data_IF_252612353558
#
_entry.id   IF_252612353558
#
_cell.length_a   1.000
_cell.length_b   1.000
_cell.length_c   1.000
_cell.angle_alpha   90.00
_cell.angle_beta   90.00
_cell.angle_gamma   90.00
#
_symmetry.space_group_name_H-M   'P 1'
#
loop_
_entity.id
_entity.type
_entity.pdbx_description
1 polymer ?
#
# COMPACT_ATOMS: atom_id res chain seq x y z
N UNK A 1 -5.09 13.50 -28.71
CA UNK A 1 -4.60 12.96 -27.32
C UNK A 1 -4.58 11.67 -27.61
N UNK A 2 -6.08 11.01 -27.13
CA UNK A 2 -6.52 9.74 -27.41
C UNK A 2 -5.36 8.46 -27.96
N UNK A 3 -4.74 8.83 -29.14
CA UNK A 3 -3.51 8.39 -29.42
C UNK A 3 -2.61 8.18 -28.82
N UNK A 4 -1.92 9.24 -27.86
CA UNK A 4 -0.87 9.49 -27.20
C UNK A 4 -0.92 8.90 -26.09
N UNK A 5 -2.04 8.81 -25.41
CA UNK A 5 -2.41 8.09 -24.02
C UNK A 5 -2.61 6.62 -24.56
N UNK A 6 -3.25 6.52 -25.43
CA UNK A 6 -2.88 4.38 -25.74
C UNK A 6 -1.57 4.09 -25.90
N UNK A 7 -0.43 4.65 -26.67
CA UNK A 7 0.46 4.47 -26.93
C UNK A 7 1.60 5.01 -25.32
N UNK A 8 1.21 5.65 -24.49
CA UNK A 8 1.73 5.62 -23.45
C UNK A 8 1.40 4.24 -21.99
N UNK A 9 0.06 4.36 -22.49
CA UNK A 9 -0.09 3.22 -21.64
C UNK A 9 0.52 2.23 -21.81
N UNK A 10 0.63 1.49 -23.32
CA UNK A 10 1.35 0.30 -23.94
C UNK A 10 2.83 0.64 -23.48
N UNK A 11 3.53 1.30 -23.42
CA UNK A 11 4.83 1.72 -22.51
C UNK A 11 4.73 1.82 -21.27
N UNK A 12 4.04 1.73 -20.70
CA UNK A 12 4.02 1.84 -19.08
C UNK A 12 3.91 0.39 -18.61
N UNK A 13 3.20 -0.51 -19.37
CA UNK A 13 2.57 -2.25 -18.78
C UNK A 13 4.05 -2.80 -19.64
N UNK A 14 4.53 -2.38 -20.65
CA UNK A 14 5.73 -3.07 -21.03
C UNK A 14 7.21 -3.08 -20.20
N UNK A 15 6.58 -1.68 -19.60
CA UNK A 15 7.81 -1.21 -18.55
C UNK A 15 8.12 -2.18 -16.86
N UNK A 16 6.50 -2.61 -16.52
CA UNK A 16 5.89 -3.26 -15.91
C UNK A 16 6.66 -4.70 -15.89
N UNK A 17 6.32 -5.36 -17.11
CA UNK A 17 6.56 -6.67 -17.55
C UNK A 17 8.24 -6.82 -17.04
N UNK A 18 8.75 -6.05 -17.90
CA UNK A 18 10.39 -6.01 -17.75
C UNK A 18 10.73 -5.82 -16.46
N UNK A 19 10.55 -4.83 -15.31
CA UNK A 19 10.68 -4.91 -13.93
C UNK A 19 10.43 -5.98 -13.39
N UNK A 20 9.28 -7.12 -13.35
CA UNK A 20 8.66 -8.58 -12.78
C UNK A 20 9.73 -9.35 -13.30
N UNK A 21 9.74 -9.39 -14.71
CA UNK A 21 11.07 -10.16 -15.27
C UNK A 21 12.39 -9.94 -14.26
N UNK A 22 12.58 -9.04 -14.21
CA UNK A 22 14.07 -9.09 -13.90
C UNK A 22 14.23 -9.33 -12.54
N UNK A 23 12.84 -8.52 -11.48
CA UNK A 23 12.91 -9.44 -10.07
C UNK A 23 13.21 -10.51 -9.92
N UNK A 24 12.28 -11.51 -10.77
CA UNK A 24 12.29 -12.78 -10.87
C UNK A 24 13.41 -13.83 -10.89
N UNK A 25 14.19 -13.42 -12.45
CA UNK A 25 15.85 -13.66 -12.54
C UNK A 25 16.60 -13.21 -11.14
N UNK A 26 16.27 -12.23 -10.39
CA UNK A 26 17.16 -11.81 -8.95
C UNK A 26 16.79 -12.72 -8.39
N UNK A 27 15.45 -13.46 -8.13
CA UNK A 27 14.98 -14.14 -6.98
C UNK A 27 15.91 -15.71 -7.18
N UNK A 28 15.73 -15.80 -8.47
CA UNK A 28 16.49 -17.12 -8.75
C UNK A 28 18.16 -17.43 -8.63
N UNK A 29 18.52 -16.53 -9.02
CA UNK A 29 19.94 -15.97 -8.64
C UNK A 29 20.43 -16.48 -7.53
N UNK A 30 19.74 -15.57 -6.39
CA UNK A 30 20.05 -15.64 -4.84
C UNK A 30 19.99 -16.46 -3.84
N UNK A 31 18.68 -18.00 -4.66
CA UNK A 31 18.60 -19.17 -4.20
C UNK A 31 20.01 -19.63 -4.33
N UNK A 32 20.72 -19.77 -5.34
CA UNK A 32 21.99 -21.00 -5.74
C UNK A 32 23.26 -20.52 -5.32
N UNK A 33 23.08 -19.53 -4.11
CA UNK A 33 24.38 -19.49 -3.50
C UNK A 33 24.72 -20.05 -2.20
N UNK A 34 23.62 -21.18 -2.00
CA UNK A 34 23.73 -22.49 -1.11
C UNK A 34 24.95 -22.98 -1.59
N UNK A 35 25.93 -23.27 -1.17
CA UNK A 35 27.03 -24.46 -1.51
C UNK A 35 28.12 -24.88 -1.18
N UNK A 36 28.31 -25.66 -0.48
CA UNK A 36 28.43 -26.89 0.65
C UNK A 36 29.42 -26.77 1.49
N UNK A 37 29.75 -27.71 2.82
CA UNK A 37 30.37 -28.35 3.41
C UNK A 37 31.91 -28.48 2.80
N UNK A 38 33.07 -27.95 3.72
CA UNK A 38 34.13 -28.97 4.42
C UNK A 38 34.98 -27.80 4.42
N UNK A 39 35.72 -27.79 5.55
CA UNK A 39 37.00 -27.48 6.72
C UNK A 39 37.47 -26.33 6.60
N UNK A 40 38.09 -26.29 8.03
CA UNK A 40 39.11 -26.73 8.76
C UNK A 40 38.74 -25.83 10.05
N UNK A 41 39.58 -26.87 11.35
CA UNK A 41 39.58 -26.63 12.47
C UNK A 41 39.82 -25.24 12.91
N UNK A 42 38.83 -25.11 14.23
CA UNK A 42 39.57 -23.51 14.76
C UNK A 42 40.57 -23.84 16.17
N UNK A 43 41.64 -22.86 16.10
CA UNK A 43 42.21 -23.02 17.52
C UNK A 43 41.45 -21.40 18.31
N UNK A 44 41.20 -22.24 19.81
CA UNK A 44 40.58 -20.45 20.30
C UNK A 44 41.90 -19.57 20.74
N UNK A 45 41.26 -18.32 20.98
CA UNK A 45 41.64 -17.26 21.89
C UNK A 45 40.28 -16.22 22.20
N UNK A 46 39.83 -16.30 23.59
CA UNK A 46 39.97 -15.10 24.52
C UNK A 46 38.98 -13.98 24.34
N UNK A 47 37.86 -13.74 25.78
CA UNK A 47 36.87 -12.64 25.24
C UNK A 47 36.98 -11.63 25.64
N UNK A 48 36.57 -10.13 25.12
CA UNK A 48 36.88 -9.13 25.62
C UNK A 48 35.39 -8.12 25.20
N UNK A 49 35.18 -7.97 26.81
CA UNK A 49 34.24 -7.32 27.13
C UNK A 49 34.62 -5.89 26.13
N UNK A 50 33.62 -5.05 26.38
CA UNK A 50 33.55 -3.60 26.23
C UNK A 50 31.83 -3.12 25.21
N UNK A 51 31.28 -2.72 26.25
CA UNK A 51 29.94 -1.61 25.69
C UNK A 51 30.45 -0.43 24.90
N UNK A 52 30.07 -0.11 23.81
CA UNK A 52 29.91 1.29 23.14
C UNK A 52 28.45 1.76 22.92
N UNK A 53 27.84 2.59 23.51
CA UNK A 53 26.67 3.28 22.96
C UNK A 53 27.23 4.49 22.17
N UNK A 54 26.82 5.02 21.43
CA UNK A 54 27.32 5.43 20.58
C UNK A 54 25.42 6.33 19.38
N UNK A 55 25.32 7.44 20.58
CA UNK A 55 24.10 8.15 20.01
C UNK A 55 24.67 8.86 18.54
N UNK A 56 24.48 9.35 17.90
CA UNK A 56 24.25 10.39 16.80
C UNK A 56 23.35 11.24 16.96
N UNK A 57 24.86 12.64 16.77
CA UNK A 57 23.66 13.96 17.09
C UNK A 57 22.50 14.40 16.01
N UNK A 58 21.92 14.95 16.22
CA UNK A 58 20.66 15.69 14.86
C UNK A 58 21.43 17.10 14.62
N UNK A 59 21.44 17.26 12.97
CA UNK A 59 21.55 18.63 13.09
C UNK A 59 20.73 19.40 12.97
N UNK A 60 20.72 20.55 13.97
CA UNK A 60 20.31 22.09 14.25
C UNK A 60 20.35 22.54 13.03
N UNK A 61 19.38 22.88 11.88
CA UNK A 61 19.67 24.22 11.04
C UNK A 61 18.34 24.97 10.86
N UNK A 62 19.00 26.53 11.45
CA UNK A 62 18.33 27.58 11.73
C UNK A 62 18.11 28.33 10.23
N UNK A 63 16.85 28.67 10.21
CA UNK A 63 16.52 29.60 8.97
C UNK A 63 15.91 30.69 9.29
N UNK A 64 16.87 31.67 9.02
CA UNK A 64 16.75 33.19 9.00
C UNK A 64 15.66 33.61 7.48
N UNK A 65 15.23 34.12 8.53
CA UNK A 65 13.95 35.65 7.49
C UNK A 65 14.60 36.32 6.80
N UNK A 66 14.71 36.45 5.65
CA UNK A 66 14.46 37.56 4.76
C UNK A 66 13.54 37.97 3.04
N UNK A 67 12.91 38.61 3.16
CA UNK A 67 11.93 38.44 1.89
C UNK A 67 11.35 40.17 1.79
N UNK A 68 12.35 40.61 0.67
CA UNK A 68 11.86 42.14 0.23
C UNK A 68 11.77 42.11 -1.41
N UNK A 69 10.04 42.16 -1.75
CA UNK A 69 10.22 42.66 -2.90
C UNK A 69 10.36 43.05 -4.00
N UNK A 70 9.58 42.30 -5.28
CA UNK A 70 9.05 43.17 -6.39
C UNK A 70 9.83 42.92 -8.06
N UNK A 71 9.26 42.59 -8.76
CA UNK A 71 8.96 43.07 -10.09
C UNK A 71 9.83 42.16 -10.85
N UNK A 72 9.49 41.27 -12.48
CA UNK A 72 10.17 41.80 -13.77
C UNK A 72 9.94 40.57 -14.26
N UNK A 73 9.08 41.03 -15.88
CA UNK A 73 9.28 39.80 -17.17
C UNK A 73 10.71 40.07 -17.26
N UNK A 74 11.30 38.63 -18.20
CA UNK A 74 12.22 38.39 -18.74
C UNK A 74 12.30 37.10 -19.51
N UNK A 75 12.14 36.14 -20.47
CA UNK A 75 12.16 35.41 -21.36
C UNK A 75 14.21 35.21 -21.82
N UNK A 76 14.58 33.84 -21.22
CA UNK A 76 15.88 33.46 -22.42
C UNK A 76 16.37 32.22 -21.57
N UNK A 77 16.78 31.22 -22.20
CA UNK A 77 17.55 30.16 -22.24
C UNK A 77 18.96 29.76 -21.41
N UNK A 78 18.58 28.26 -20.82
CA UNK A 78 20.09 27.65 -20.93
C UNK A 78 20.99 28.35 -19.75
N UNK A 79 20.80 26.96 -19.13
CA UNK A 79 22.66 26.94 -18.61
C UNK A 79 22.75 25.65 -17.13
N UNK A 80 23.10 24.57 -17.69
CA UNK A 80 23.57 23.39 -17.26
C UNK A 80 24.16 24.15 -15.71
N UNK A 81 23.59 22.95 -14.30
CA UNK A 81 24.04 23.16 -13.48
C UNK A 81 23.59 22.01 -12.59
N UNK A 82 24.52 21.28 -11.95
CA UNK A 82 24.39 20.03 -11.21
C UNK A 82 23.65 20.57 -9.75
N UNK A 83 21.98 20.26 -9.17
CA UNK A 83 21.53 20.64 -8.22
C UNK A 83 21.75 19.25 -7.63
N UNK A 84 22.21 19.64 -6.12
CA UNK A 84 22.38 18.77 -4.62
C UNK A 84 20.86 17.61 -5.00
N UNK A 85 21.65 16.63 -4.90
CA UNK A 85 21.20 15.28 -5.58
C UNK A 85 20.66 14.72 -4.36
N UNK A 86 19.31 14.49 -3.91
CA UNK A 86 18.53 14.27 -2.58
C UNK A 86 19.13 12.93 -2.27
N UNK A 87 20.06 12.65 -1.02
CA UNK A 87 20.65 11.23 -0.72
C UNK A 87 19.85 9.80 -0.14
N UNK A 88 18.35 10.11 -0.64
CA UNK A 88 17.36 9.31 -0.34
C UNK A 88 17.42 8.02 -1.85
N UNK A 89 17.93 8.76 -3.13
CA UNK A 89 17.62 8.18 -3.81
C UNK A 89 18.80 6.04 -4.33
N UNK A 90 20.00 6.32 -3.59
CA UNK A 90 21.14 6.12 -3.61
C UNK A 90 21.32 4.71 -2.63
N UNK A 91 20.29 4.25 -2.01
CA UNK A 91 20.16 2.72 -1.19
C UNK A 91 19.75 2.04 -2.05
N UNK A 92 19.09 2.44 -2.89
CA UNK A 92 18.26 1.36 -4.19
C UNK A 92 19.39 1.37 -5.36
N UNK A 93 20.24 1.46 -5.09
CA UNK A 93 20.74 2.25 -6.69
C UNK A 93 21.65 1.81 -7.37
N UNK A 94 22.36 -0.14 -7.13
CA UNK A 94 23.05 -0.82 -7.58
C UNK A 94 22.82 -2.27 -8.47
N UNK A 95 21.69 -2.04 -8.18
CA UNK A 95 21.29 -3.42 -9.35
C UNK A 95 20.06 -3.86 -9.76
N UNK A 96 18.95 -2.86 -9.54
CA UNK A 96 17.59 -2.84 -10.12
C UNK A 96 17.58 -2.08 -11.03
N UNK A 97 16.12 -2.66 -11.57
CA UNK A 97 15.02 -1.84 -12.70
C UNK A 97 14.80 -0.36 -12.30
N UNK A 98 15.13 0.38 -13.76
CA UNK A 98 14.77 1.90 -12.83
C UNK A 98 14.01 2.67 -14.48
N UNK A 99 13.12 3.03 -14.24
CA UNK A 99 11.86 3.66 -14.97
C UNK A 99 11.42 5.16 -13.97
N UNK A 100 11.56 5.96 -15.51
CA UNK A 100 10.37 7.47 -14.27
C UNK A 100 9.44 7.20 -14.56
N UNK A 101 9.00 6.07 -15.43
CA UNK A 101 7.67 6.38 -15.83
C UNK A 101 7.03 5.12 -14.93
N UNK A 102 7.70 3.91 -14.52
CA UNK A 102 7.15 3.02 -13.40
C UNK A 102 8.00 2.38 -12.70
N UNK A 103 7.53 1.73 -11.46
CA UNK A 103 8.61 1.22 -10.18
C UNK A 103 8.40 -0.02 -9.95
N UNK A 104 8.84 -0.71 -9.83
CA UNK A 104 8.54 -2.29 -8.80
C UNK A 104 7.77 -1.93 -7.98
N UNK A 105 6.88 -2.69 -7.40
CA UNK A 105 5.98 -2.61 -6.24
C UNK A 105 4.93 -1.23 -6.48
N UNK A 106 4.90 -0.73 -7.30
CA UNK A 106 3.69 0.18 -7.24
C UNK A 106 3.13 -0.20 -8.26
N UNK A 107 2.11 0.90 -8.18
CA UNK A 107 0.55 0.69 -9.28
C UNK A 107 0.95 1.09 -10.71
N UNK A 108 0.68 1.22 -11.51
CA UNK A 108 1.08 1.82 -12.92
C UNK A 108 0.07 2.70 -12.76
N UNK A 109 -0.18 4.00 -13.44
CA UNK A 109 -0.77 5.30 -13.35
C UNK A 109 -0.96 5.07 -15.25
N UNK A 110 -2.13 4.24 -15.27
CA UNK A 110 -2.24 5.05 -17.07
C UNK A 110 -3.24 5.82 -16.99
N UNK A 111 -3.91 6.37 -18.15
CA UNK A 111 -4.01 8.14 -19.20
C UNK A 111 -5.43 7.06 -19.92
N UNK A 112 -6.31 8.01 -19.51
CA UNK A 112 -7.29 8.04 -20.60
C UNK A 112 -7.57 9.29 -21.12
N UNK A 113 -8.32 9.56 -22.25
CA UNK A 113 -8.77 11.24 -22.22
C UNK A 113 -10.35 10.66 -22.64
N UNK A 114 -11.34 11.07 -22.28
CA UNK A 114 -12.93 11.07 -22.38
C UNK A 114 -13.26 12.15 -22.17
N UNK A 115 -13.65 12.89 -23.31
CA UNK A 115 -13.96 14.78 -22.72
C UNK A 115 -15.26 14.05 -22.34
N UNK A 116 -15.91 14.61 -21.54
CA UNK A 116 -17.26 14.78 -20.83
C UNK A 116 -17.66 16.55 -21.35
N UNK A 117 -18.53 16.70 -21.99
CA UNK A 117 -19.34 17.26 -22.51
C UNK A 117 -20.18 18.34 -21.46
N UNK A 118 -21.01 18.02 -20.79
CA UNK A 118 -22.12 18.04 -19.68
C UNK A 118 -21.32 18.25 -18.36
N UNK A 119 -19.95 18.00 -18.30
CA UNK A 119 -19.05 18.03 -17.00
C UNK A 119 -18.98 17.83 -15.83
N UNK A 120 -20.35 16.33 -16.29
CA UNK A 120 -20.54 15.43 -14.91
C UNK A 120 -19.24 14.48 -14.92
N UNK A 121 -18.50 14.60 -13.91
CA UNK A 121 -17.42 13.63 -13.34
C UNK A 121 -17.90 12.95 -13.07
N UNK A 122 -16.93 11.53 -13.64
CA UNK A 122 -16.91 10.11 -13.55
C UNK A 122 -18.31 9.74 -13.95
N UNK A 123 -19.50 10.12 -14.86
CA UNK A 123 -20.79 9.23 -15.20
C UNK A 123 -20.22 7.98 -15.22
N UNK A 124 -21.13 6.91 -15.03
CA UNK A 124 -21.59 5.58 -15.56
C UNK A 124 -20.84 5.35 -16.88
N UNK A 125 -21.88 6.22 -17.76
CA UNK A 125 -20.89 6.64 -19.16
C UNK A 125 -19.72 6.41 -19.57
N UNK A 126 -19.17 7.99 -18.60
CA UNK A 126 -17.69 8.66 -19.00
C UNK A 126 -16.85 7.00 -18.16
N UNK A 127 -17.09 6.06 -17.03
CA UNK A 127 -16.48 5.08 -16.79
C UNK A 127 -16.41 4.06 -17.90
N UNK A 128 -17.87 3.69 -18.33
CA UNK A 128 -17.65 2.92 -19.81
C UNK A 128 -16.94 2.87 -20.83
N UNK A 129 -16.69 4.33 -21.04
CA UNK A 129 -16.01 4.96 -22.44
C UNK A 129 -14.39 4.73 -21.92
N UNK A 130 -14.29 5.16 -21.03
CA UNK A 130 -12.58 5.07 -20.22
C UNK A 130 -12.29 3.23 -20.54
N UNK A 131 -12.98 2.34 -20.03
CA UNK A 131 -12.74 1.08 -20.53
C UNK A 131 -12.99 0.31 -21.90
N UNK A 132 -14.22 1.30 -23.08
CA UNK A 132 -13.87 0.89 -24.10
C UNK A 132 -12.76 1.50 -24.57
N UNK A 133 -12.05 2.72 -24.23
CA UNK A 133 -10.35 3.06 -24.56
C UNK A 133 -9.61 1.98 -24.75
N UNK A 134 -9.71 1.76 -22.93
CA UNK A 134 -8.23 0.75 -22.51
C UNK A 134 -8.60 -0.61 -23.70
N UNK A 135 -9.50 -1.02 -24.16
CA UNK A 135 -10.46 -1.84 -24.96
C UNK A 135 -9.47 -1.65 -26.26
N UNK A 136 -9.90 -0.85 -27.18
CA UNK A 136 -9.41 -0.11 -28.27
C UNK A 136 -7.57 0.11 -28.11
N UNK A 137 -7.05 0.39 -26.87
CA UNK A 137 -5.85 0.70 -26.70
C UNK A 137 -5.10 -1.04 -27.04
N UNK A 138 -6.14 -2.04 -26.67
CA UNK A 138 -5.29 -3.67 -26.75
C UNK A 138 -4.60 -4.00 -25.50
N UNK A 139 -5.40 -3.50 -23.87
CA UNK A 139 -5.30 -3.81 -22.96
C UNK A 139 -5.88 -4.75 -22.13
N UNK A 140 -6.89 -4.59 -22.62
CA UNK A 140 -8.65 -5.70 -22.17
C UNK A 140 -8.95 -6.15 -23.61
N UNK A 141 -9.16 -7.38 -22.86
CA UNK A 141 -9.54 -8.53 -24.40
C UNK A 141 -10.82 -7.89 -24.61
N UNK A 142 -11.03 -7.91 -25.87
CA UNK A 142 -12.32 -7.80 -26.84
C UNK A 142 -13.62 -8.43 -26.61
N UNK A 143 -14.53 -7.53 -26.35
CA UNK A 143 -15.74 -8.77 -26.34
C UNK A 143 -16.43 -8.92 -27.48
N UNK A 144 -16.34 -9.82 -28.38
CA UNK A 144 -17.42 -9.89 -29.31
C UNK A 144 -18.45 -9.95 -29.16
N UNK A 145 -19.71 -9.24 -30.25
CA UNK A 145 -20.87 -9.02 -30.34
C UNK A 145 -21.92 -9.92 -30.21
N UNK A 146 -21.42 -11.49 -29.71
CA UNK A 146 -22.23 -12.74 -29.11
C UNK A 146 -21.69 -12.80 -27.70
N UNK A 147 -20.48 -12.11 -26.55
CA UNK A 147 -20.52 -11.81 -25.81
C UNK A 147 -19.56 -13.21 -25.35
N UNK A 148 -18.72 -13.95 -26.50
CA UNK A 148 -17.50 -14.49 -26.24
C UNK A 148 -16.38 -13.87 -26.26
N UNK A 149 -15.75 -13.61 -25.52
CA UNK A 149 -14.26 -13.06 -24.77
C UNK A 149 -13.65 -13.73 -26.10
N UNK A 150 -13.42 -12.27 -27.09
CA UNK A 150 -12.44 -12.75 -27.89
C UNK A 150 -10.68 -12.77 -27.24
N UNK A 151 -9.82 -13.65 -28.00
CA UNK A 151 -8.56 -13.59 -27.64
C UNK A 151 -7.71 -12.99 -27.28
N UNK A 152 -8.09 -11.48 -27.46
CA UNK A 152 -7.43 -10.61 -26.64
C UNK A 152 -6.53 -10.94 -25.46
N UNK A 153 -5.07 -10.01 -25.03
CA UNK A 153 -4.82 -10.49 -23.90
C UNK A 153 -5.11 -9.32 -22.84
N UNK A 154 -5.43 -9.78 -21.73
CA UNK A 154 -5.91 -8.96 -20.51
C UNK A 154 -4.50 -8.41 -19.96
N UNK A 155 -4.00 -7.13 -20.16
CA UNK A 155 -2.76 -6.78 -19.73
C UNK A 155 -2.90 -5.73 -18.53
N UNK A 156 -4.38 -5.58 -17.67
CA UNK A 156 -4.75 -4.95 -16.41
C UNK A 156 -4.57 -5.81 -15.45
N UNK A 157 -3.95 -5.43 -14.49
CA UNK A 157 -4.43 -6.24 -13.05
C UNK A 157 -4.88 -5.82 -11.85
N UNK A 158 -5.79 -6.26 -11.03
CA UNK A 158 -6.79 -5.82 -10.02
C UNK A 158 -5.21 -5.04 -9.18
N UNK A 159 -5.58 -4.00 -9.08
CA UNK A 159 -4.74 -2.34 -8.39
C UNK A 159 -4.66 -1.24 -9.63
N UNK A 160 -4.33 -1.92 -10.50
CA UNK A 160 -4.32 -0.99 -11.84
C UNK A 160 -4.47 0.76 -11.93
N UNK A 161 -3.88 1.70 -11.76
CA UNK A 161 -4.51 2.73 -11.61
C UNK A 161 -4.59 3.51 -13.28
N UNK A 162 -6.06 3.91 -13.55
CA UNK A 162 -6.78 5.05 -14.78
C UNK A 162 -6.76 6.22 -14.29
N UNK A 163 -5.96 7.26 -14.81
CA UNK A 163 -7.09 8.26 -14.83
C UNK A 163 -7.10 8.86 -15.88
N UNK A 164 -8.83 9.35 -16.16
CA UNK A 164 -9.25 10.44 -17.06
C UNK A 164 -8.35 11.87 -17.08
N UNK A 165 -7.44 12.34 -18.01
CA UNK A 165 -6.60 13.57 -17.62
C UNK A 165 -7.77 14.53 -18.25
N UNK A 166 -8.70 13.84 -18.81
CA UNK A 166 -10.12 15.17 -19.39
C UNK A 166 -10.61 15.60 -17.95
N UNK A 167 -10.80 15.22 -17.02
CA UNK A 167 -11.19 15.70 -15.97
C UNK A 167 -10.03 16.51 -15.11
N UNK A 168 -8.68 16.45 -15.30
CA UNK A 168 -7.76 17.59 -14.51
C UNK A 168 -7.11 17.02 -13.38
N UNK A 169 -6.02 17.67 -12.96
CA UNK A 169 -5.19 17.21 -12.03
C UNK A 169 -5.44 17.26 -10.25
N UNK A 170 -6.57 17.96 -10.29
CA UNK A 170 -7.00 18.11 -8.87
C UNK A 170 -7.55 17.01 -8.30
N UNK A 171 -6.33 16.82 -6.84
CA UNK A 171 -6.67 15.61 -5.80
C UNK A 171 -6.17 14.39 -6.59
N UNK A 172 -7.23 13.68 -6.38
CA UNK A 172 -7.78 12.19 -7.57
C UNK A 172 -8.34 12.38 -8.53
N UNK A 173 -9.18 13.18 -8.97
CA UNK A 173 -10.24 13.44 -10.35
C UNK A 173 -9.57 12.76 -11.50
N UNK A 174 -10.62 12.34 -11.58
CA UNK A 174 -10.60 11.26 -12.38
C UNK A 174 -9.75 9.83 -12.75
N UNK A 175 -9.59 9.29 -11.58
CA UNK A 175 -8.77 8.59 -11.07
C UNK A 175 -10.05 7.13 -10.70
N UNK A 176 -9.38 6.12 -11.10
CA UNK A 176 -10.50 4.84 -10.86
C UNK A 176 -8.96 3.68 -10.67
N UNK A 177 -9.94 2.61 -10.25
CA UNK A 177 -8.81 1.39 -9.88
C UNK A 177 -9.60 0.06 -10.19
N UNK A 178 -8.89 -0.59 -11.44
CA UNK A 178 -9.01 -1.39 -11.48
C UNK A 178 -9.36 -2.74 -10.95
N UNK A 179 -10.36 -3.45 -10.38
CA UNK A 179 -10.95 -4.33 -9.96
C UNK A 179 -10.85 -5.66 -10.14
N UNK A 180 -10.45 -5.61 -11.64
CA UNK A 180 -10.14 -7.26 -12.36
C UNK A 180 -11.16 -7.45 -13.40
N UNK A 181 -12.27 -6.58 -13.33
CA UNK A 181 -12.89 -6.71 -14.05
C UNK A 181 -13.56 -5.20 -14.71
N UNK A 182 -13.73 -4.16 -13.61
CA UNK A 182 -14.14 -3.21 -14.24
C UNK A 182 -13.19 -1.90 -13.94
N UNK A 183 -13.19 -0.77 -14.37
CA UNK A 183 -12.38 0.51 -13.19
C UNK A 183 -14.04 0.88 -12.26
N UNK A 184 -13.62 0.86 -11.25
CA UNK A 184 -14.15 1.25 -10.11
C UNK A 184 -13.45 2.78 -9.66
N UNK A 185 -14.46 4.16 -9.06
CA UNK A 185 -14.09 5.13 -8.44
C UNK A 185 -13.45 4.64 -7.31
N UNK A 186 -13.27 5.84 -6.69
CA UNK A 186 -12.55 6.17 -5.72
C UNK A 186 -13.64 5.98 -3.90
N UNK A 187 -12.93 5.95 -2.87
CA UNK A 187 -14.25 6.06 -1.82
C UNK A 187 -13.67 6.86 -1.35
N UNK A 188 -15.17 8.22 -1.18
CA UNK A 188 -15.39 9.44 -0.32
C UNK A 188 -15.25 9.54 0.69
N UNK A 189 -15.66 8.22 1.69
CA UNK A 189 -16.30 8.39 2.66
C UNK A 189 -15.42 8.43 3.96
N UNK A 190 -13.97 8.69 3.91
CA UNK A 190 -13.01 8.91 4.30
C UNK A 190 -11.91 10.03 4.43
N UNK A 191 -12.21 10.66 2.91
CA UNK A 191 -11.24 11.55 2.20
C UNK A 191 -12.28 12.51 1.07
N UNK A 192 -11.79 13.40 1.42
CA UNK A 192 -12.38 14.29 0.79
C UNK A 192 -12.09 14.72 -1.25
N UNK A 193 -10.55 13.74 -0.95
CA UNK A 193 -9.78 13.52 -2.51
C UNK A 193 -10.05 11.80 -2.88
N UNK A 194 -10.45 11.01 -2.21
CA UNK A 194 -10.85 9.84 -2.55
C UNK A 194 -9.57 9.11 -2.25
N UNK A 195 -10.35 7.27 -1.50
CA UNK A 195 -8.97 6.45 -1.19
C UNK A 195 -9.52 5.40 -1.82
N UNK A 196 -8.83 4.49 -1.43
CA UNK A 196 -9.14 2.86 -2.42
C UNK A 196 -10.51 2.46 -1.95
N UNK A 197 -11.29 1.95 -3.11
CA UNK A 197 -12.75 1.50 -2.58
C UNK A 197 -12.47 -0.15 -2.00
N UNK A 198 -13.49 -0.46 -1.60
CA UNK A 198 -13.89 -1.66 -0.69
C UNK A 198 -13.50 -2.79 -0.74
N UNK A 199 -13.49 -2.84 -2.03
CA UNK A 199 -13.21 -4.41 -2.94
C UNK A 199 -12.16 -4.63 -3.33
N UNK A 200 -11.05 -3.87 -3.16
CA UNK A 200 -9.88 -4.00 -2.90
C UNK A 200 -8.77 -4.09 -1.85
N UNK A 201 -8.60 -5.57 -1.68
CA UNK A 201 -8.14 -5.86 -0.63
C UNK A 201 -6.87 -5.58 -0.02
N UNK A 202 -6.53 -4.68 1.16
CA UNK A 202 -5.61 -4.14 1.32
C UNK A 202 -3.73 -4.31 1.59
N UNK A 203 -4.02 -6.22 1.92
CA UNK A 203 -3.06 -7.25 1.88
C UNK A 203 -2.60 -7.79 1.10
N UNK A 204 -3.66 -7.49 -0.44
CA UNK A 204 -2.95 -8.12 -1.77
C UNK A 204 -2.11 -7.14 -2.44
N UNK A 205 -1.81 -6.11 -1.85
CA UNK A 205 -0.78 -5.08 -2.42
C UNK A 205 0.41 -5.06 -1.28
N UNK A 206 1.46 -4.18 -1.53
CA UNK A 206 2.70 -4.07 -0.47
C UNK A 206 2.43 -2.95 -0.08
N UNK A 207 2.55 -2.65 1.58
CA UNK A 207 2.20 -1.25 1.61
C UNK A 207 1.85 0.07 1.01
N UNK A 208 3.08 0.14 -0.09
CA UNK A 208 3.73 1.23 -1.08
C UNK A 208 2.72 1.42 -2.54
N UNK A 209 2.09 0.34 -2.62
CA UNK A 209 1.63 0.04 -3.50
C UNK A 209 1.12 1.79 -4.58
N UNK A 210 0.15 2.07 -3.60
CA UNK A 210 -0.77 3.24 -4.15
C UNK A 210 0.27 4.77 -4.03
N UNK A 211 1.37 4.54 -3.46
CA UNK A 211 1.75 6.02 -2.72
C UNK A 211 2.33 6.63 -4.03
N UNK A 212 1.54 7.93 -4.03
CA UNK A 212 2.21 8.72 -5.04
C UNK A 212 1.20 8.40 -6.34
N UNK A 213 0.52 7.53 -6.46
CA UNK A 213 -0.20 7.08 -7.48
C UNK A 213 -1.91 7.49 -7.03
N UNK A 214 -2.38 6.65 -5.82
CA UNK A 214 -3.53 7.67 -5.30
C UNK A 214 -3.23 8.67 -4.64
N UNK A 215 -3.64 10.06 -4.44
CA UNK A 215 -2.80 11.28 -3.60
C UNK A 215 -3.67 10.98 -2.17
N UNK A 216 -3.04 11.40 -1.23
CA UNK A 216 -3.86 11.00 0.16
C UNK A 216 -4.09 12.26 0.81
N UNK A 217 -5.44 12.95 1.38
CA UNK A 217 -5.30 14.05 2.05
C UNK A 217 -4.02 14.54 3.01
N UNK A 218 -4.16 13.30 3.99
CA UNK A 218 -3.02 13.19 4.94
C UNK A 218 -1.49 12.04 3.84
N UNK A 219 -0.23 12.74 4.92
CA UNK A 219 1.02 12.25 4.68
C UNK A 219 0.53 10.39 4.83
N UNK A 220 -0.30 9.98 5.71
CA UNK A 220 -0.79 8.88 5.78
C UNK A 220 -2.34 7.98 5.37
N UNK A 221 -2.11 6.99 4.60
CA UNK A 221 -2.92 6.68 3.73
C UNK A 221 -4.07 5.53 4.24
N UNK A 222 -5.34 5.71 3.93
CA UNK A 222 -6.94 5.17 4.69
C UNK A 222 -6.49 3.59 3.64
N UNK A 223 -6.20 2.54 4.31
CA UNK A 223 -6.46 1.04 3.61
C UNK A 223 -7.69 0.05 4.19
N UNK A 224 -8.38 -0.94 3.72
CA UNK A 224 -8.86 -1.54 4.24
C UNK A 224 -8.31 -3.10 4.41
N UNK A 225 -8.29 -3.70 5.74
CA UNK A 225 -7.70 -4.95 5.93
C UNK A 225 -8.35 -5.22 7.19
N UNK A 226 -8.81 -6.80 6.65
CA UNK A 226 -9.36 -7.71 7.60
C UNK A 226 -8.43 -8.49 8.96
N UNK A 227 -7.98 -7.83 9.62
CA UNK A 227 -7.29 -7.88 11.01
C UNK A 227 -7.39 -9.91 11.88
N UNK A 228 -9.00 -10.02 11.74
CA UNK A 228 -9.16 -11.13 11.98
C UNK A 228 -8.72 -12.30 12.36
N UNK A 229 -7.50 -12.54 11.54
CA UNK A 229 -7.07 -13.58 11.20
C UNK A 229 -5.99 -13.67 12.58
N UNK A 230 -5.74 -12.64 13.09
CA UNK A 230 -4.02 -11.94 13.97
C UNK A 230 -5.03 -11.77 15.73
N UNK A 231 -6.32 -11.74 15.58
CA UNK A 231 -6.97 -11.35 16.72
C UNK A 231 -5.94 -11.64 17.77
N UNK A 232 -6.05 -12.98 17.98
CA UNK A 232 -5.67 -13.44 19.52
C UNK A 232 -3.88 -13.09 19.81
N UNK A 233 -3.41 -13.07 18.58
CA UNK A 233 -2.30 -12.26 18.58
C UNK A 233 -2.12 -10.76 19.13
N UNK A 234 -3.06 -9.80 18.37
CA UNK A 234 -3.34 -8.40 19.09
C UNK A 234 -3.61 -8.23 20.35
N UNK A 235 -4.84 -9.59 21.09
CA UNK A 235 -5.13 -9.49 22.09
C UNK A 235 -4.26 -9.70 23.05
N UNK A 236 -3.56 -10.41 23.02
CA UNK A 236 -1.99 -11.25 23.99
C UNK A 236 -0.91 -10.01 23.93
N UNK A 237 -0.96 -9.26 22.93
CA UNK A 237 0.23 -8.33 23.15
C UNK A 237 -0.43 -6.84 23.24
N UNK A 238 -1.82 -6.55 24.03
CA UNK A 238 -2.57 -5.22 24.01
C UNK A 238 -1.69 -4.67 25.24
N UNK A 239 -1.21 -3.03 25.24
CA UNK A 239 -0.79 -2.85 26.16
C UNK A 239 -1.34 -1.04 26.41
N UNK A 240 -1.20 -0.61 27.72
CA UNK A 240 -1.57 1.09 27.34
C UNK A 240 -0.62 1.37 27.57
N UNK A 241 -0.07 2.39 26.91
CA UNK A 241 0.88 2.99 26.80
C UNK A 241 1.28 5.13 26.63
N UNK A 242 1.49 5.36 27.70
CA UNK A 242 1.64 6.72 27.58
C UNK A 242 3.24 6.93 26.17
N UNK A 243 2.19 7.81 25.56
CA UNK A 243 3.51 8.11 24.90
C UNK A 243 3.31 10.13 24.52
N UNK A 244 4.73 10.11 24.09
CA UNK A 244 4.74 11.75 24.02
C UNK A 244 5.18 11.96 22.47
N UNK A 245 3.93 12.92 22.10
CA UNK A 245 4.34 13.22 21.11
C UNK A 245 5.03 14.90 20.91
N UNK A 246 5.24 15.09 19.33
CA UNK A 246 5.60 16.49 19.39
C UNK A 246 4.50 17.29 18.27
N UNK A 247 3.73 17.92 18.65
CA UNK A 247 2.71 18.76 18.09
C UNK A 247 3.18 19.94 17.61
N UNK A 248 2.52 19.77 16.38
CA UNK A 248 2.57 21.20 15.80
C UNK A 248 1.47 22.51 15.94
N UNK A 249 1.49 23.26 16.57
CA UNK A 249 0.23 24.16 16.85
C UNK A 249 -0.27 24.95 15.27
N UNK A 250 -1.55 25.22 15.58
CA UNK A 250 -1.61 26.37 14.03
C UNK A 250 -0.92 27.32 13.98
N UNK A 251 -0.24 27.64 14.76
CA UNK A 251 0.74 29.03 14.41
C UNK A 251 2.44 28.22 14.34
N UNK A 252 2.57 27.65 14.29
CA UNK A 252 4.12 27.16 14.08
C UNK A 252 4.59 26.65 15.15
N UNK A 253 4.15 26.56 16.77
CA UNK A 253 4.45 26.35 17.52
C UNK A 253 4.69 24.94 17.51
N UNK A 254 6.02 24.07 18.50
CA UNK A 254 5.82 22.70 18.81
C UNK A 254 5.59 22.39 20.03
N UNK A 255 4.88 21.96 20.94
CA UNK A 255 4.53 21.27 21.85
C UNK A 255 4.48 19.89 21.84
N UNK A 256 5.31 19.24 23.34
CA UNK A 256 4.89 18.02 23.51
C UNK A 256 3.90 17.84 24.39
N UNK A 257 2.55 16.80 23.46
CA UNK A 257 1.72 16.46 24.52
C UNK A 257 1.76 15.38 24.75
N UNK A 258 1.20 14.37 25.85
CA UNK A 258 1.45 13.19 26.63
C UNK A 258 -0.30 12.53 26.13
N UNK A 259 -0.25 11.44 25.11
CA UNK A 259 -1.18 10.93 25.07
C UNK A 259 -1.45 9.53 25.86
N UNK A 260 -2.51 9.19 25.50
CA UNK A 260 -2.61 7.83 25.68
C UNK A 260 -2.38 6.86 25.14
N UNK A 261 -2.20 5.44 24.56
CA UNK A 261 -2.08 4.89 23.32
C UNK A 261 -2.61 3.30 23.49
N UNK A 262 -3.79 2.61 22.94
CA UNK A 262 -3.75 1.65 22.88
C UNK A 262 -2.72 0.61 21.57
N UNK A 263 -1.39 0.20 21.95
CA UNK A 263 -0.72 -0.42 21.04
C UNK A 263 -1.02 -2.06 21.15
N UNK A 264 -0.88 -2.91 20.26
CA UNK A 264 -0.53 -4.48 20.05
C UNK A 264 0.16 -4.51 18.69
N UNK A 265 0.39 -5.50 18.41
CA UNK A 265 1.21 -5.96 17.52
C UNK A 265 0.78 -7.77 16.76
N UNK A 266 1.13 -7.83 15.72
CA UNK A 266 1.15 -9.40 15.46
C UNK A 266 2.28 -9.63 14.21
N UNK A 267 2.45 -10.72 14.03
CA UNK A 267 3.35 -11.17 13.18
C UNK A 267 3.00 -12.13 11.65
N UNK A 268 3.00 -11.43 10.89
CA UNK A 268 2.53 -12.05 9.49
C UNK A 268 4.10 -12.70 8.61
N UNK A 269 3.78 -13.93 8.63
CA UNK A 269 5.24 -14.60 8.42
C UNK A 269 4.98 -15.46 6.84
N UNK A 270 5.89 -15.43 6.38
CA UNK A 270 6.12 -16.55 4.88
C UNK A 270 5.82 -18.19 5.36
N UNK A 271 4.45 -18.26 4.82
CA UNK A 271 4.38 -19.94 5.25
C UNK A 271 5.71 -20.58 4.94
N UNK A 272 5.96 -21.46 6.45
CA UNK A 272 7.10 -22.26 5.95
C UNK A 272 7.06 -23.67 5.44
N UNK A 273 7.50 -23.66 4.43
CA UNK A 273 7.98 -25.01 3.60
C UNK A 273 8.35 -25.79 4.52
N UNK A 274 7.23 -27.28 4.94
CA UNK A 274 7.73 -27.96 5.25
C UNK A 274 8.50 -28.81 4.62
N UNK A 275 9.67 -29.18 4.83
CA UNK A 275 10.48 -30.25 3.54
C UNK A 275 9.08 -31.87 4.14
N UNK A 276 8.28 -31.95 3.01
CA UNK A 276 7.84 -33.34 2.77
C UNK A 276 8.94 -34.00 2.71
N UNK A 277 8.43 -35.06 3.46
CA UNK A 277 9.24 -36.29 3.35
C UNK A 277 9.38 -36.91 2.62
N UNK A 278 10.30 -37.09 1.85
CA UNK A 278 10.64 -37.70 0.67
C UNK A 278 10.28 -39.37 0.61
N UNK A 279 8.50 -39.26 0.26
CA UNK A 279 8.26 -40.59 -0.66
C UNK A 279 7.61 -40.39 -1.91
N UNK A 280 8.99 -41.37 -2.27
CA UNK A 280 8.84 -41.40 -4.16
C UNK A 280 7.55 -41.26 -4.68
N UNK A 281 7.35 -40.62 -5.81
CA UNK A 281 7.16 -41.25 -7.15
C UNK A 281 5.46 -40.08 -7.83
N UNK A 282 6.08 -39.34 -8.48
CA UNK A 282 5.68 -39.06 -9.83
C UNK A 282 6.81 -37.61 -10.38
N UNK A 283 6.38 -38.25 -11.56
CA UNK A 283 7.48 -37.08 -12.62
C UNK A 283 6.02 -36.16 -12.99
N UNK A 284 6.53 -34.81 -12.45
CA UNK A 284 5.52 -33.86 -12.65
C UNK A 284 6.05 -32.60 -12.30
N UNK A 285 7.11 -31.73 -12.88
CA UNK A 285 7.72 -30.85 -12.89
C UNK A 285 6.81 -29.53 -12.26
N UNK A 286 6.01 -29.14 -11.32
CA UNK A 286 5.50 -28.23 -10.89
C UNK A 286 6.81 -27.25 -9.77
N UNK A 287 7.48 -26.12 -10.31
CA UNK A 287 8.03 -25.20 -9.51
C UNK A 287 7.83 -25.56 -7.89
N UNK A 288 8.48 -25.04 -6.60
CA UNK A 288 7.83 -25.14 -5.50
C UNK A 288 7.25 -23.94 -5.32
N UNK A 289 5.69 -24.05 -4.99
CA UNK A 289 4.71 -23.29 -4.73
C UNK A 289 4.90 -22.13 -3.61
N UNK A 290 5.43 -20.91 -3.84
CA UNK A 290 5.89 -20.72 -2.27
C UNK A 290 4.52 -20.17 -1.71
N UNK A 291 4.21 -21.53 -0.56
CA UNK A 291 2.81 -21.21 -0.17
C UNK A 291 2.80 -19.63 0.41
N UNK A 292 1.49 -18.79 0.08
CA UNK A 292 0.81 -17.90 0.04
C UNK A 292 0.49 -18.27 1.20
N UNK A 293 -0.29 -17.05 2.37
CA UNK A 293 -1.14 -16.57 2.97
C UNK A 293 -2.36 -16.23 2.54
N UNK A 294 -3.56 -16.94 2.41
CA UNK A 294 -4.61 -16.63 1.91
C UNK A 294 -5.33 -15.12 2.11
N UNK A 295 -5.83 -14.57 1.36
CA UNK A 295 -6.84 -13.25 2.57
C UNK A 295 -8.21 -14.38 2.30
N UNK A 296 -9.01 -14.39 3.29
CA UNK A 296 -10.08 -14.54 3.79
C UNK A 296 -11.25 -14.05 2.60
N UNK A 297 -12.03 -14.87 2.48
CA UNK A 297 -13.59 -14.60 1.27
C UNK A 297 -12.58 -13.75 0.24
N UNK A 298 -11.12 -14.19 -0.42
CA UNK A 298 -11.13 -13.82 -1.57
C UNK A 298 -10.24 -15.00 -2.38
N UNK A 299 -9.84 -14.93 -3.62
CA UNK A 299 -8.92 -16.04 -4.19
C UNK A 299 -7.20 -15.11 -4.00
N UNK A 300 -7.19 -14.19 -3.11
CA UNK A 300 -5.79 -13.47 -3.59
C UNK A 300 -4.90 -13.58 -2.58
N UNK A 301 -3.52 -13.52 -2.47
CA UNK A 301 -2.59 -13.81 -1.38
C UNK A 301 -2.14 -12.75 -0.63
N UNK A 302 -1.86 -12.75 0.87
CA UNK A 302 -0.98 -11.73 1.46
C UNK A 302 0.43 -11.46 0.78
N UNK A 303 0.70 -10.49 0.16
CA UNK A 303 1.54 -9.66 -0.38
C UNK A 303 2.87 -9.63 0.54
N UNK A 304 3.94 -9.97 0.00
CA UNK A 304 5.08 -10.56 0.72
C UNK A 304 5.77 -9.19 1.27
N UNK A 305 5.43 -7.62 0.70
CA UNK A 305 5.39 -6.76 1.62
C UNK A 305 4.52 -6.34 2.94
N UNK A 306 3.95 -7.05 3.16
CA UNK A 306 3.70 -6.98 4.58
C UNK A 306 4.11 -8.18 5.60
N UNK A 307 5.11 -9.20 4.87
CA UNK A 307 6.10 -9.97 5.69
C UNK A 307 6.54 -9.25 6.86
N UNK A 308 6.56 -9.65 8.34
CA UNK A 308 7.31 -8.84 9.04
C UNK A 308 5.96 -9.06 10.09
N UNK A 309 6.37 -7.89 11.23
CA UNK A 309 5.51 -7.22 12.65
C UNK A 309 4.84 -6.25 11.79
N UNK A 310 3.24 -6.38 12.18
CA UNK A 310 2.31 -4.82 11.75
C UNK A 310 2.04 -4.83 13.31
N UNK A 311 2.40 -3.68 13.68
CA UNK A 311 2.04 -3.17 14.66
C UNK A 311 0.83 -1.72 14.94
N UNK A 312 0.12 -2.43 15.68
CA UNK A 312 -1.60 -1.59 15.95
C UNK A 312 -2.14 -0.45 16.74
N UNK A 313 -2.59 0.78 16.85
CA UNK A 313 -2.53 1.61 17.26
C UNK A 313 -4.37 2.41 17.55
N UNK A 314 -4.49 2.11 18.79
CA UNK A 314 -5.43 3.22 18.86
C UNK A 314 -5.60 4.18 19.98
N UNK A 315 -6.25 5.19 20.24
CA UNK A 315 -6.83 6.50 20.70
C UNK A 315 -6.67 5.49 22.32
N UNK A 316 -6.29 6.05 23.50
CA UNK A 316 -6.54 5.48 24.62
C UNK A 316 -7.00 5.23 25.44
N UNK A 317 -8.59 5.66 25.09
CA UNK A 317 -9.98 5.57 25.59
C UNK A 317 -10.39 4.15 25.55
N UNK A 318 -11.79 3.88 26.41
CA UNK A 318 -12.20 2.86 26.91
C UNK A 318 -13.17 2.60 25.00
N UNK A 319 -13.63 3.20 24.26
CA UNK A 319 -13.74 3.51 23.20
C UNK A 319 -13.98 2.92 22.43
N UNK A 320 -11.84 3.20 22.42
CA UNK A 320 -11.25 3.33 21.12
C UNK A 320 -10.67 1.86 21.79
N UNK A 321 -10.61 1.38 22.84
CA UNK A 321 -10.59 0.09 22.74
C UNK A 321 -11.12 -1.31 22.71
N UNK A 322 -12.22 -0.51 22.52
CA UNK A 322 -14.22 -1.85 22.48
C UNK A 322 -14.12 -1.25 20.96
N UNK A 323 -13.48 -0.50 20.33
CA UNK A 323 -13.70 -0.97 18.71
C UNK A 323 -12.04 -1.30 18.21
N UNK A 324 -11.12 -1.71 18.73
CA UNK A 324 -9.75 -2.28 18.62
C UNK A 324 -10.12 -3.93 18.42
N UNK A 325 -11.26 -4.27 20.20
CA UNK A 325 -11.79 -5.47 20.48
C UNK A 325 -12.52 -6.34 19.31
N UNK A 326 -13.32 -5.23 18.43
CA UNK A 326 -14.70 -5.77 17.77
C UNK A 326 -14.19 -5.98 16.62
N UNK A 327 -12.72 -5.43 16.20
CA UNK A 327 -12.12 -5.57 14.93
C UNK A 327 -11.38 -6.65 14.65
N UNK A 328 -10.91 -7.26 16.00
CA UNK A 328 -10.21 -8.74 16.36
C UNK A 328 -11.09 -9.90 15.63
N UNK A 329 -12.10 -9.61 15.51
CA UNK A 329 -13.08 -10.72 15.12
C UNK A 329 -13.92 -11.39 17.01
N UNK A 330 -14.89 -12.11 16.86
CA UNK A 330 -15.32 -13.11 17.71
C UNK A 330 -14.84 -13.77 18.38
N UNK A 331 -14.86 -13.58 20.06
CA UNK A 331 -14.20 -14.63 20.82
C UNK A 331 -12.96 -14.25 21.19
N UNK A 332 -12.08 -13.18 20.81
CA UNK A 332 -11.17 -13.51 21.01
C UNK A 332 -10.90 -12.38 22.16
N UNK A 333 -11.74 -11.62 22.71
CA UNK A 333 -11.35 -11.14 23.62
C UNK A 333 -13.14 -11.36 24.56
N UNK A 334 -12.92 -11.02 26.17
CA UNK A 334 -13.59 -11.96 26.93
C UNK A 334 -15.12 -11.16 26.13
N UNK A 335 -16.51 -11.95 26.49
CA UNK A 335 -17.46 -10.87 26.22
C UNK A 335 -17.93 -9.68 26.82
N UNK A 336 -17.98 -8.54 27.30
CA UNK A 336 -17.96 -7.09 27.36
C UNK A 336 -19.93 -7.19 28.31
N UNK A 337 -19.69 -7.00 29.35
CA UNK A 337 -21.06 -6.45 30.35
C UNK A 337 -22.46 -6.00 28.85
N UNK A 338 -23.16 -6.34 28.94
CA UNK A 338 -24.63 -6.05 27.83
C UNK A 338 -24.17 -6.06 26.26
N UNK A 339 -23.38 -6.81 25.63
CA UNK A 339 -23.20 -7.34 24.48
C UNK A 339 -24.39 -7.81 23.80
N UNK A 340 -24.87 -6.78 23.30
CA UNK A 340 -25.87 -7.38 21.78
C UNK A 340 -25.24 -8.55 20.75
N UNK A 341 -25.77 -9.65 20.53
CA UNK A 341 -25.37 -10.43 19.25
C UNK A 341 -25.71 -9.58 18.56
N UNK A 342 -24.66 -9.06 17.58
CA UNK A 342 -25.25 -8.34 16.27
C UNK A 342 -26.32 -9.58 15.45
N UNK A 343 -27.32 -9.34 15.11
CA UNK A 343 -28.04 -10.03 14.57
C UNK A 343 -28.11 -9.91 12.66
N UNK A 344 -27.33 -10.63 12.13
CA UNK A 344 -26.40 -10.74 10.73
C UNK A 344 -27.54 -9.94 9.59
N UNK A 345 -28.79 -9.47 9.73
CA UNK A 345 -29.85 -9.63 8.64
C UNK A 345 -30.16 -8.20 8.36
N UNK A 346 -29.57 -7.13 9.03
CA UNK A 346 -29.62 -5.89 8.40
C UNK A 346 -28.15 -5.20 7.81
N UNK A 347 -29.02 -4.27 6.69
CA UNK A 347 -27.99 -3.50 5.87
C UNK A 347 -27.15 -2.98 6.41
N UNK A 348 -27.47 -2.29 7.82
CA UNK A 348 -26.68 -1.72 8.64
C UNK A 348 -25.39 -2.35 9.44
N UNK A 349 -25.68 -3.96 9.33
CA UNK A 349 -24.42 -4.38 10.02
C UNK A 349 -23.33 -4.41 8.64
N UNK A 350 -23.82 -4.52 7.86
CA UNK A 350 -22.53 -5.38 6.78
C UNK A 350 -21.39 -3.56 6.77
N UNK A 351 -22.43 -2.44 6.61
CA UNK A 351 -21.89 -1.51 6.89
C UNK A 351 -20.66 -0.85 7.66
N UNK A 352 -21.21 -1.52 9.09
CA UNK A 352 -20.39 -1.52 10.25
C UNK A 352 -19.24 -2.48 10.50
N UNK A 353 -19.51 -3.88 9.69
CA UNK A 353 -18.96 -4.90 9.78
C UNK A 353 -17.33 -4.59 8.61
N UNK A 354 -18.11 -3.60 7.58
CA UNK A 354 -16.80 -2.88 6.26
C UNK A 354 -16.11 -1.65 7.38
N UNK A 355 -16.56 -0.98 8.10
CA UNK A 355 -16.35 0.36 8.68
C UNK A 355 -15.29 -0.49 9.51
N UNK A 356 -15.18 -1.71 10.14
CA UNK A 356 -13.97 -2.27 11.35
C UNK A 356 -12.87 -2.58 10.17
N UNK A 357 -12.43 -2.58 8.59
CA UNK A 357 -11.62 -3.33 8.08
C UNK A 357 -11.07 -2.04 7.55
N UNK A 358 -11.18 -0.58 8.13
CA UNK A 358 -10.60 0.60 7.74
C UNK A 358 -9.34 0.95 8.83
N UNK A 359 -8.33 1.30 8.18
CA UNK A 359 -7.50 1.73 8.84
C UNK A 359 -6.32 2.57 8.02
N UNK A 360 -5.48 3.95 8.65
CA UNK A 360 -4.17 4.49 8.31
C UNK A 360 -3.42 3.64 8.33
N UNK A 361 -2.29 3.90 7.38
CA UNK A 361 -0.75 3.42 7.28
C UNK A 361 -0.18 4.80 8.16
N UNK A 362 0.42 4.41 8.76
CA UNK A 362 1.68 5.54 9.72
C UNK A 362 3.13 5.60 9.33
N UNK A 363 3.09 6.59 7.81
CA UNK A 363 4.28 6.41 7.28
C UNK A 363 5.20 6.62 7.56
N UNK A 364 5.09 7.37 8.17
CA UNK A 364 6.82 8.10 9.35
C UNK A 364 7.11 7.61 10.00
N UNK A 365 6.54 6.02 10.98
CA UNK A 365 7.01 5.36 11.02
C UNK A 365 7.14 3.77 10.89
N UNK A 366 6.60 3.57 9.72
CA UNK A 366 6.83 2.57 8.75
C UNK A 366 7.53 2.24 8.00
N UNK A 367 8.50 0.55 8.33
CA UNK A 367 9.33 0.74 7.40
C UNK A 367 9.29 -0.70 7.10
N UNK A 368 10.66 -1.14 5.85
CA UNK A 368 10.33 -3.09 5.46
C UNK A 368 10.61 -3.75 6.67
N UNK A 369 9.45 -4.85 7.00
CA UNK A 369 9.59 -5.44 8.43
C UNK A 369 8.70 -5.50 9.12
N UNK A 370 8.36 -3.65 9.04
CA UNK A 370 8.19 -3.35 10.86
C UNK A 370 7.14 -1.87 10.17
N UNK A 371 5.62 -2.33 9.85
CA UNK A 371 3.84 -1.88 8.69
C UNK A 371 3.46 -1.22 10.53
N UNK A 372 2.98 0.25 10.44
CA UNK A 372 2.23 0.70 11.52
C UNK A 372 0.94 1.23 11.08
N UNK A 373 0.15 0.69 11.60
CA UNK A 373 -1.38 0.79 11.35
C UNK A 373 -2.02 1.57 12.44
N UNK A 374 -2.90 2.83 12.31
CA UNK A 374 -3.71 3.36 13.60
C UNK A 374 -5.42 3.09 12.96
N UNK A 375 -5.98 2.68 13.78
CA UNK A 375 -7.74 2.72 13.83
C UNK A 375 -8.17 4.11 12.73
N UNK A 376 -9.21 3.81 12.31
CA UNK A 376 -10.00 5.03 11.82
C UNK A 376 -10.99 5.22 12.25
N UNK A 377 -11.43 5.68 12.85
CA UNK A 377 -12.97 6.32 13.80
C UNK A 377 -13.52 6.62 13.06
N UNK A 378 -15.18 6.37 13.54
CA UNK A 378 -16.21 6.79 12.97
C UNK A 378 -16.26 8.35 12.75
N UNK A 379 -15.59 9.22 13.88
CA UNK A 379 -15.62 10.74 13.76
C UNK A 379 -14.78 11.16 12.51
N UNK A 380 -13.61 10.18 11.73
CA UNK A 380 -13.36 10.82 11.15
C UNK A 380 -14.28 10.52 9.40
N UNK A 381 -15.00 10.12 9.10
CA UNK A 381 -15.50 9.89 8.49
C UNK A 381 -16.37 11.26 8.06
N UNK A 382 -16.05 11.44 6.48
CA UNK A 382 -16.59 12.63 6.39
C UNK A 382 -18.18 11.98 5.47
N UNK A 383 -19.14 13.52 6.30
CA UNK A 383 -20.55 13.57 5.91
C UNK A 383 -20.46 13.82 4.25
#
# INVERSE_FOLDING_TARGET
MVNATRAYNRVVLRLRAQAELMASSQNLSNSNLAHPTGYVASPRSLPSNSRSVSRAPSPSSSFTHGRSVAHGYGSQNGHDGPGPSNPNVYMNSLTGFRSPLFRTGRAPLLRVFIPSPEGDWLSDASVLECEAELRRAGLLPDKDKRGSENKGINLLRLGDVVWDMAVGDDGNAGRMVWDGSYLIDLDYTYSPIGDLPKYIPGFAFPPSYFHRIIRTASSNPVIRLDIRPWGTQVASNLQLLQERARTETPQGSYHNVVRWVHRSSFNIRPPTVRPQSRTRTSVESHSPVQSRIPIPNTTLFVDPGWYGKVVVETEGTNEALADLQDRCGPRVFPPRAGGRVPNMNTPNDKEKEEAKMVWRIMRERSRPGEIWIRVVNSKEKLM
#
